data_IF_598740531707
#
_entry.id   IF_598740531707
#
_cell.length_a   1.000
_cell.length_b   1.000
_cell.length_c   1.000
_cell.angle_alpha   90.00
_cell.angle_beta   90.00
_cell.angle_gamma   90.00
#
_symmetry.space_group_name_H-M   'P 1'
#
loop_
_entity.id
_entity.type
_entity.pdbx_description
1 polymer ?
#
# COMPACT_ATOMS: atom_id res chain seq x y z
N UNK A 1 5.02 14.13 -39.10
CA UNK A 1 4.17 13.44 -38.04
C UNK A 1 4.63 12.94 -36.22
N UNK A 2 4.40 13.95 -35.23
CA UNK A 2 4.72 13.83 -34.47
C UNK A 2 3.79 12.69 -33.28
N UNK A 3 4.59 12.01 -33.17
CA UNK A 3 4.05 11.00 -32.59
C UNK A 3 3.83 11.19 -30.94
N UNK A 4 2.24 11.41 -30.42
CA UNK A 4 2.22 12.00 -29.60
C UNK A 4 2.23 11.25 -28.31
N UNK A 5 3.43 11.26 -27.38
CA UNK A 5 3.72 10.17 -26.36
C UNK A 5 2.95 10.11 -25.34
N UNK A 6 2.08 9.15 -24.72
CA UNK A 6 1.07 8.58 -24.64
C UNK A 6 1.64 9.23 -23.03
N UNK A 7 0.80 10.37 -22.12
CA UNK A 7 1.38 10.59 -21.21
C UNK A 7 0.84 9.56 -20.21
N UNK A 8 1.06 8.54 -19.53
CA UNK A 8 0.62 7.94 -18.65
C UNK A 8 0.08 8.28 -17.70
N UNK A 9 -1.11 8.44 -17.52
CA UNK A 9 -2.27 8.78 -16.25
C UNK A 9 -1.28 8.39 -14.98
N UNK A 10 -1.43 9.54 -14.22
CA UNK A 10 -0.30 8.95 -13.03
C UNK A 10 -1.19 7.99 -12.28
N UNK A 11 -2.84 7.81 -12.61
CA UNK A 11 -3.55 7.15 -11.90
C UNK A 11 -3.44 5.70 -11.98
N UNK A 12 -2.87 5.16 -13.38
CA UNK A 12 -3.14 3.85 -13.81
C UNK A 12 -2.56 2.86 -13.73
N UNK A 13 -1.50 2.74 -12.46
CA UNK A 13 -0.96 1.65 -12.21
C UNK A 13 -1.50 1.44 -10.61
N UNK A 14 -2.33 1.38 -10.55
CA UNK A 14 -3.05 0.41 -9.31
C UNK A 14 -2.49 -0.48 -8.54
N UNK A 15 -1.17 0.47 -7.82
CA UNK A 15 -0.42 -1.08 -6.97
C UNK A 15 -1.49 -1.71 -6.32
N UNK A 16 -1.06 -3.18 -5.78
CA UNK A 16 -1.52 -3.99 -4.68
C UNK A 16 -1.68 -3.36 -3.48
N UNK A 17 -3.29 -3.34 -2.69
CA UNK A 17 -3.23 -2.94 -1.58
C UNK A 17 -2.01 -3.27 -0.54
N UNK A 18 -1.41 -4.44 -0.73
CA UNK A 18 -0.20 -4.66 0.52
C UNK A 18 0.79 -3.55 -0.15
N UNK A 19 0.82 -3.14 -1.03
CA UNK A 19 2.27 -2.13 -1.19
C UNK A 19 2.38 -0.98 -0.43
N UNK A 20 0.86 -0.75 -0.19
CA UNK A 20 0.76 0.66 0.65
C UNK A 20 0.84 0.44 2.39
N UNK A 21 1.33 -0.83 2.47
CA UNK A 21 1.31 -0.91 4.41
C UNK A 21 2.40 -0.23 4.51
N UNK A 22 3.90 -0.05 4.36
CA UNK A 22 4.35 0.55 4.47
C UNK A 22 4.28 1.96 4.90
N UNK A 23 3.93 3.07 3.48
CA UNK A 23 3.24 3.68 3.11
C UNK A 23 2.18 4.41 4.70
N UNK A 24 1.78 3.40 4.70
CA UNK A 24 0.31 3.66 5.86
C UNK A 24 0.99 3.63 7.21
N UNK A 25 2.06 2.85 7.61
CA UNK A 25 2.74 3.33 8.80
C UNK A 25 3.71 4.40 8.84
N UNK A 26 4.33 4.81 8.21
CA UNK A 26 4.85 5.83 8.29
C UNK A 26 3.89 7.15 8.35
N UNK A 27 2.69 7.16 7.95
CA UNK A 27 1.86 7.88 8.16
C UNK A 27 1.31 8.37 9.72
N UNK A 28 1.30 6.72 10.23
CA UNK A 28 0.77 6.79 11.32
C UNK A 28 1.87 7.28 12.53
N UNK A 29 2.88 7.20 11.81
CA UNK A 29 4.57 7.87 12.66
C UNK A 29 4.38 9.13 12.59
N UNK A 30 4.18 9.96 10.92
CA UNK A 30 4.44 11.14 10.81
C UNK A 30 3.60 12.10 11.58
N UNK A 31 2.30 11.99 10.68
CA UNK A 31 0.65 12.65 10.91
C UNK A 31 -0.10 12.32 12.11
N UNK A 32 0.10 10.79 12.35
CA UNK A 32 -0.66 10.45 13.71
C UNK A 32 0.37 10.65 15.15
N UNK A 33 1.26 10.66 14.67
CA UNK A 33 2.57 10.36 16.22
C UNK A 33 2.32 9.33 16.71
N UNK A 34 1.90 8.31 16.70
CA UNK A 34 1.72 6.95 16.73
C UNK A 34 3.19 6.57 17.22
N UNK A 35 3.07 5.30 18.32
CA UNK A 35 4.32 4.80 18.75
C UNK A 35 4.87 3.83 18.22
N UNK A 36 5.75 3.33 17.57
CA UNK A 36 6.30 2.06 17.09
C UNK A 36 5.61 0.78 17.70
N UNK A 37 5.08 0.63 18.97
CA UNK A 37 4.29 -0.50 19.31
C UNK A 37 2.72 -0.47 18.53
N UNK A 38 2.09 0.98 18.62
CA UNK A 38 1.02 1.01 17.80
C UNK A 38 1.42 0.42 16.11
N UNK A 39 2.18 0.85 15.90
CA UNK A 39 2.76 0.47 14.22
C UNK A 39 3.19 -0.61 14.17
N UNK A 40 3.52 -1.30 15.01
CA UNK A 40 3.98 -3.38 15.23
C UNK A 40 2.83 -3.80 15.34
N UNK A 41 1.48 -3.15 16.17
CA UNK A 41 0.37 -3.63 16.54
C UNK A 41 -0.80 -4.15 15.33
N UNK A 42 -0.75 -2.77 14.45
CA UNK A 42 -1.03 -2.36 13.01
C UNK A 42 -0.67 -3.70 12.14
N UNK A 43 0.53 -3.45 11.99
CA UNK A 43 1.53 -4.37 10.95
C UNK A 43 1.04 -6.34 11.16
N UNK A 44 0.61 -6.07 13.06
CA UNK A 44 1.01 -7.85 12.76
C UNK A 44 -0.47 -7.98 12.61
N UNK A 45 -1.56 -7.31 12.62
CA UNK A 45 -3.10 -7.55 12.35
C UNK A 45 -3.26 -7.39 10.64
N UNK A 46 -2.55 -6.57 10.13
CA UNK A 46 -2.57 -6.63 8.31
C UNK A 46 -2.15 -7.47 7.90
N UNK A 47 -0.54 -7.96 8.08
CA UNK A 47 0.04 -9.16 7.87
C UNK A 47 -0.72 -10.45 7.10
N UNK A 48 -1.40 -10.64 7.85
CA UNK A 48 -2.27 -11.92 8.06
C UNK A 48 -3.30 -12.00 7.19
N UNK A 49 -4.10 -10.42 7.01
CA UNK A 49 -5.19 -9.70 6.01
C UNK A 49 -4.08 -10.51 4.54
N UNK A 50 -3.23 -9.28 4.30
CA UNK A 50 -2.60 -9.52 3.19
C UNK A 50 -1.56 -10.60 2.99
N UNK A 51 -2.04 -11.31 3.52
CA UNK A 51 -1.56 -13.26 3.45
C UNK A 51 -2.82 -14.12 2.55
N UNK A 52 -3.94 -13.36 3.53
CA UNK A 52 -5.19 -14.36 2.97
C UNK A 52 -5.69 -13.77 1.25
N UNK A 53 -5.51 -12.30 0.95
CA UNK A 53 -5.51 -11.94 -0.13
C UNK A 53 -4.63 -12.84 -1.36
N UNK A 54 -3.63 -12.89 -0.83
CA UNK A 54 -2.41 -13.51 -1.59
C UNK A 54 -2.76 -14.97 -1.99
N UNK A 55 -3.25 -15.69 -1.14
CA UNK A 55 -4.13 -17.33 -0.75
C UNK A 55 -5.20 -16.97 -1.90
N UNK A 56 -5.71 -16.16 -1.28
CA UNK A 56 -7.31 -16.33 -2.81
C UNK A 56 -6.82 -15.62 -4.19
N UNK A 57 -5.67 -15.19 -3.81
CA UNK A 57 -5.95 -14.47 -5.72
C UNK A 57 -6.40 -13.05 -5.98
N UNK A 58 -7.02 -12.51 -4.57
CA UNK A 58 -7.65 -11.28 -4.72
C UNK A 58 -6.76 -10.09 -4.68
N UNK A 59 -5.75 -9.87 -4.63
CA UNK A 59 -4.60 -9.14 -5.11
C UNK A 59 -4.42 -8.46 -6.60
N UNK A 60 -4.76 -7.36 -6.79
CA UNK A 60 -5.13 -6.68 -7.99
C UNK A 60 -3.73 -6.46 -9.23
#
# INVERSE_FOLDING_TARGET
MKTQKEVKNPLQEMKPVSQYLNDFLDWLEIERGLSNQTQENYARFLKPFFKWLEIKKLEN
#
